data_IF_814600325626
#
_entry.id   IF_814600325626
#
_cell.length_a   1.000
_cell.length_b   1.000
_cell.length_c   1.000
_cell.angle_alpha   90.00
_cell.angle_beta   90.00
_cell.angle_gamma   90.00
#
_symmetry.space_group_name_H-M   'P 1'
#
loop_
_entity.id
_entity.type
_entity.pdbx_description
1 polymer ?
#
# COMPACT_ATOMS: atom_id res chain seq x y z
N UNK A 1 7.04 -56.27 20.78
CA UNK A 1 7.73 -55.20 21.83
C UNK A 1 8.77 -54.55 21.10
N UNK A 2 9.26 -55.23 19.73
CA UNK A 2 9.61 -54.48 18.77
C UNK A 2 9.76 -53.25 18.78
N UNK A 3 8.33 -52.84 17.96
CA UNK A 3 7.86 -51.28 17.88
C UNK A 3 7.63 -50.58 18.92
N UNK A 4 7.62 -50.33 20.05
CA UNK A 4 7.76 -49.66 20.78
C UNK A 4 9.25 -48.87 21.52
N UNK A 5 10.42 -49.64 21.19
CA UNK A 5 11.29 -49.57 21.07
C UNK A 5 12.41 -48.79 19.81
N UNK A 6 11.91 -48.92 18.88
CA UNK A 6 11.98 -48.41 17.66
C UNK A 6 11.43 -46.73 17.62
N UNK A 7 10.31 -46.56 18.38
CA UNK A 7 9.45 -45.23 18.68
C UNK A 7 10.43 -44.65 19.62
N UNK A 8 10.77 -45.58 20.74
CA UNK A 8 11.68 -44.57 21.86
C UNK A 8 13.00 -43.82 21.10
N UNK A 9 13.35 -44.91 20.43
CA UNK A 9 15.29 -44.52 20.00
C UNK A 9 14.46 -43.57 18.75
N UNK A 10 13.68 -42.91 18.04
CA UNK A 10 13.81 -42.11 17.35
C UNK A 10 13.62 -40.68 18.26
N UNK A 11 13.07 -40.94 19.29
CA UNK A 11 12.43 -39.68 20.36
C UNK A 11 13.77 -38.85 21.00
N UNK A 12 14.76 -39.90 21.28
CA UNK A 12 16.14 -40.01 21.96
C UNK A 12 16.90 -39.28 20.75
N UNK A 13 16.70 -39.42 19.30
CA UNK A 13 17.74 -38.86 18.62
C UNK A 13 17.15 -37.27 18.25
N UNK A 14 16.06 -36.97 18.46
CA UNK A 14 15.06 -35.72 18.20
C UNK A 14 15.08 -34.76 19.27
N UNK A 15 15.91 -35.17 20.52
CA UNK A 15 16.46 -34.23 21.91
C UNK A 15 17.66 -33.78 21.57
N UNK A 16 18.64 -34.09 21.03
CA UNK A 16 20.23 -33.91 20.92
C UNK A 16 20.00 -32.49 20.18
N UNK A 17 19.73 -31.47 20.74
CA UNK A 17 19.95 -30.68 20.68
C UNK A 17 21.36 -30.13 20.16
N UNK A 18 21.81 -29.70 18.81
CA UNK A 18 23.58 -29.35 18.68
C UNK A 18 23.81 -27.92 19.64
N UNK A 19 23.93 -28.07 20.80
CA UNK A 19 24.01 -26.62 21.40
C UNK A 19 25.96 -26.05 20.69
N UNK A 20 25.49 -25.08 19.99
CA UNK A 20 26.42 -24.26 19.03
C UNK A 20 27.21 -23.49 20.51
N UNK A 21 28.02 -23.20 20.07
CA UNK A 21 29.25 -22.08 20.63
C UNK A 21 28.79 -20.89 20.04
N UNK A 22 28.57 -19.56 19.81
CA UNK A 22 28.71 -18.43 19.24
C UNK A 22 29.77 -17.49 20.06
N UNK A 23 30.45 -17.18 19.47
CA UNK A 23 31.58 -15.94 20.03
C UNK A 23 31.14 -15.28 18.47
N UNK A 24 31.21 -13.90 18.95
CA UNK A 24 30.85 -12.27 17.82
C UNK A 24 31.71 -11.33 18.31
N UNK A 25 31.95 -10.55 17.88
CA UNK A 25 32.21 -9.25 18.06
C UNK A 25 31.60 -8.10 17.30
N UNK A 26 31.30 -7.51 17.91
CA UNK A 26 30.91 -5.94 17.32
C UNK A 26 31.58 -4.67 17.75
N UNK A 27 31.99 -3.97 16.24
CA UNK A 27 32.08 -3.06 16.33
C UNK A 27 30.94 -1.47 16.11
N UNK A 28 30.94 -0.48 17.15
CA UNK A 28 29.51 0.24 16.85
C UNK A 28 30.28 1.95 17.25
N UNK A 29 29.68 2.72 16.44
CA UNK A 29 29.98 4.09 16.42
C UNK A 29 28.31 4.49 16.91
N UNK A 30 28.17 4.65 18.00
CA UNK A 30 26.74 5.74 18.54
C UNK A 30 27.00 7.12 18.58
N UNK A 31 25.89 7.57 17.68
CA UNK A 31 25.50 9.21 17.42
C UNK A 31 24.60 9.18 17.06
N UNK A 32 23.80 10.48 17.75
CA UNK A 32 22.78 10.88 17.94
C UNK A 32 22.55 12.07 16.93
N UNK A 33 23.69 13.05 16.54
CA UNK A 33 23.32 14.10 15.71
C UNK A 33 24.28 14.04 14.40
N UNK A 34 23.75 14.94 14.07
CA UNK A 34 24.46 14.96 12.10
C UNK A 34 25.95 15.95 12.14
N UNK A 35 26.21 16.44 13.43
CA UNK A 35 27.38 17.09 13.95
C UNK A 35 28.82 16.19 14.40
N UNK A 36 28.14 15.01 14.96
CA UNK A 36 28.86 14.22 15.25
C UNK A 36 29.74 14.12 16.59
N UNK A 37 29.76 15.42 17.16
CA UNK A 37 30.65 15.49 18.29
C UNK A 37 30.49 14.69 19.82
N UNK A 38 29.11 14.31 20.12
CA UNK A 38 29.14 13.13 21.22
C UNK A 38 28.85 11.91 20.35
N UNK A 39 29.87 11.20 19.40
CA UNK A 39 30.05 10.02 18.89
C UNK A 39 31.05 9.01 19.95
N UNK A 40 30.41 7.74 20.34
CA UNK A 40 31.34 6.72 21.12
C UNK A 40 31.78 5.97 20.08
N UNK A 41 32.49 5.34 20.20
CA UNK A 41 33.36 4.11 19.20
C UNK A 41 33.36 3.50 20.58
N UNK A 42 32.69 1.85 20.25
CA UNK A 42 32.29 1.11 21.44
C UNK A 42 32.85 -0.33 20.31
N UNK A 43 33.49 -1.52 21.19
CA UNK A 43 33.72 -2.30 21.02
C UNK A 43 33.67 -3.53 21.85
N UNK A 44 33.14 -4.19 21.47
CA UNK A 44 32.30 -5.92 22.20
C UNK A 44 32.26 -6.96 21.79
N UNK A 45 33.01 -7.83 22.93
CA UNK A 45 32.91 -9.42 22.66
C UNK A 45 32.00 -10.20 22.94
N UNK A 46 31.05 -11.24 22.35
CA UNK A 46 30.26 -11.83 23.14
C UNK A 46 30.40 -13.33 23.08
N UNK A 47 29.83 -13.84 24.44
CA UNK A 47 30.07 -15.42 23.51
C UNK A 47 28.54 -15.98 24.65
N UNK A 48 27.87 -16.34 23.59
CA UNK A 48 26.44 -17.10 23.31
C UNK A 48 25.34 -15.69 24.14
N UNK A 49 25.74 -14.41 23.20
CA UNK A 49 24.89 -13.58 23.78
C UNK A 49 24.93 -13.02 25.09
N UNK A 50 26.18 -13.17 26.19
CA UNK A 50 26.65 -12.66 26.94
C UNK A 50 28.12 -11.56 26.56
N UNK A 51 27.96 -10.58 27.06
CA UNK A 51 29.13 -9.28 26.86
C UNK A 51 30.22 -9.78 28.04
N UNK A 52 31.45 -10.45 27.28
CA UNK A 52 32.57 -10.46 28.74
C UNK A 52 33.34 -8.90 28.74
N UNK A 53 33.61 -8.66 27.50
CA UNK A 53 34.78 -7.04 27.66
C UNK A 53 34.02 -6.16 26.18
N UNK A 54 34.67 -4.74 26.81
CA UNK A 54 34.09 -3.99 25.77
C UNK A 54 34.85 -3.00 26.24
N UNK A 55 35.68 -2.54 24.93
CA UNK A 55 36.38 -1.20 24.68
C UNK A 55 35.12 -0.14 24.58
N UNK A 56 35.25 1.23 25.16
CA UNK A 56 34.41 2.10 24.90
C UNK A 56 35.53 3.71 24.59
N UNK A 57 35.42 4.18 23.64
CA UNK A 57 35.98 5.61 23.72
C UNK A 57 35.78 6.52 24.50
N UNK A 58 34.74 6.81 25.14
CA UNK A 58 34.23 7.64 26.37
C UNK A 58 35.28 7.49 27.52
N UNK A 59 35.21 5.99 28.06
CA UNK A 59 36.28 4.91 29.02
C UNK A 59 37.40 5.16 28.78
N UNK A 60 38.14 4.87 27.53
CA UNK A 60 39.52 5.20 27.06
C UNK A 60 40.25 3.81 27.48
N UNK A 61 39.50 2.39 27.90
CA UNK A 61 40.39 1.43 28.04
C UNK A 61 39.33 -0.06 27.93
N UNK A 62 39.58 -1.06 28.20
CA UNK A 62 39.04 -1.90 28.39
C UNK A 62 38.09 -2.44 29.30
N UNK A 63 36.96 -2.62 29.68
CA UNK A 63 35.88 -3.44 30.58
C UNK A 63 35.25 -4.71 30.94
N UNK A 64 35.42 -4.94 31.46
CA UNK A 64 35.18 -6.70 31.71
C UNK A 64 34.10 -6.67 32.33
N UNK A 65 32.99 -7.53 32.20
CA UNK A 65 31.36 -7.85 32.20
C UNK A 65 31.29 -8.95 33.19
N UNK A 66 32.63 -9.79 33.04
CA UNK A 66 32.06 -11.63 34.04
C UNK A 66 34.13 -10.96 34.51
N UNK A 67 33.73 -12.42 34.98
CA UNK A 67 34.92 -12.93 35.95
C UNK A 67 36.77 -13.31 34.71
N UNK A 68 36.00 -13.93 33.39
CA UNK A 68 36.90 -14.43 33.07
C UNK A 68 37.15 -12.22 31.47
N UNK A 69 35.98 -12.06 31.34
CA UNK A 69 36.53 -10.27 31.02
C UNK A 69 37.19 -9.56 31.95
N UNK A 70 36.87 -9.42 33.19
CA UNK A 70 37.90 -8.51 33.96
C UNK A 70 38.91 -9.10 33.88
N UNK A 71 39.50 -10.38 34.54
CA UNK A 71 41.02 -10.79 33.69
C UNK A 71 41.73 -10.46 32.38
N UNK A 72 40.67 -10.74 31.37
CA UNK A 72 41.33 -10.28 30.24
C UNK A 72 41.32 -9.05 29.86
N UNK A 73 40.47 -8.34 30.68
CA UNK A 73 40.77 -6.64 30.53
C UNK A 73 42.11 -6.34 31.03
N UNK A 74 42.68 -7.03 32.13
CA UNK A 74 43.83 -6.44 32.59
C UNK A 74 44.81 -6.45 31.86
N UNK A 75 45.10 -7.80 31.13
CA UNK A 75 45.93 -8.27 30.11
C UNK A 75 45.86 -7.04 28.85
N UNK A 76 44.73 -7.32 28.37
CA UNK A 76 44.40 -5.87 26.88
C UNK A 76 44.90 -4.88 27.98
N UNK A 77 44.69 -4.32 29.06
CA UNK A 77 44.85 -2.55 28.88
C UNK A 77 46.44 -2.78 29.55
N UNK A 78 46.89 -3.82 29.91
CA UNK A 78 48.38 -3.57 29.43
C UNK A 78 49.65 -3.36 28.43
N UNK A 79 48.38 -4.26 27.42
CA UNK A 79 49.58 -3.50 26.09
C UNK A 79 48.86 -1.65 25.35
N UNK A 80 49.90 -1.19 25.66
CA UNK A 80 49.73 -0.04 25.37
C UNK A 80 49.51 0.27 24.40
N UNK A 81 50.06 -0.68 23.33
CA UNK A 81 50.31 -0.24 21.84
C UNK A 81 48.80 -0.42 21.30
N UNK A 82 48.07 -1.71 21.57
CA UNK A 82 46.89 -1.97 21.06
C UNK A 82 45.89 -0.79 21.36
N UNK A 83 45.99 -0.44 23.06
CA UNK A 83 44.91 0.34 23.05
C UNK A 83 45.62 1.22 23.08
N UNK A 84 46.16 2.34 22.83
CA UNK A 84 46.16 3.35 22.24
C UNK A 84 45.63 3.24 20.95
N UNK A 85 46.07 2.31 20.15
CA UNK A 85 45.09 1.96 18.41
C UNK A 85 43.85 2.24 18.71
N UNK A 86 43.21 1.42 20.06
CA UNK A 86 41.77 1.36 20.02
C UNK A 86 41.80 2.61 20.24
N UNK A 87 41.77 3.69 21.21
CA UNK A 87 41.62 4.90 21.32
C UNK A 87 41.25 5.96 20.03
N UNK A 88 42.17 5.84 19.48
CA UNK A 88 42.51 6.08 17.40
C UNK A 88 41.04 5.50 16.71
N UNK A 89 39.81 4.53 17.18
CA UNK A 89 39.49 3.92 16.27
C UNK A 89 37.86 5.04 15.94
N UNK A 90 37.74 5.66 16.99
CA UNK A 90 36.73 6.78 16.81
C UNK A 90 36.87 7.78 15.83
N UNK A 91 38.52 8.11 15.51
CA UNK A 91 38.49 8.88 14.51
C UNK A 91 38.93 8.07 13.12
N UNK A 92 39.49 6.89 13.49
CA UNK A 92 40.10 6.27 11.73
C UNK A 92 39.09 5.13 11.66
N UNK A 93 38.00 4.79 12.57
CA UNK A 93 36.80 3.98 12.13
C UNK A 93 35.76 4.85 11.70
N UNK A 94 35.19 5.03 12.59
CA UNK A 94 33.59 6.18 13.10
C UNK A 94 33.42 7.07 11.99
N UNK A 95 34.73 8.02 11.99
CA UNK A 95 34.40 9.61 11.02
C UNK A 95 34.34 8.82 10.35
N UNK A 96 35.42 8.05 9.57
CA UNK A 96 36.07 7.61 8.66
C UNK A 96 34.57 7.24 7.56
N UNK A 97 33.96 6.02 8.36
CA UNK A 97 32.86 5.48 7.80
C UNK A 97 31.46 6.25 7.82
N UNK A 98 31.25 7.23 8.84
CA UNK A 98 30.04 8.01 8.62
C UNK A 98 30.26 8.57 7.24
N UNK A 99 31.56 9.60 7.38
CA UNK A 99 31.73 10.24 6.40
C UNK A 99 31.62 9.64 4.61
N UNK A 100 31.88 8.40 4.27
CA UNK A 100 31.50 8.00 3.33
C UNK A 100 30.24 7.24 3.25
N UNK A 101 29.84 6.83 3.90
CA UNK A 101 28.45 6.19 3.96
C UNK A 101 27.29 6.58 4.40
N UNK A 102 27.72 7.52 5.65
CA UNK A 102 26.38 7.48 6.07
C UNK A 102 25.74 8.63 5.72
N UNK A 103 26.62 9.70 5.06
CA UNK A 103 26.14 11.32 5.08
C UNK A 103 25.36 10.99 4.05
N UNK A 104 25.29 9.79 2.87
CA UNK A 104 24.27 9.90 1.71
C UNK A 104 23.18 9.11 2.23
N UNK A 105 22.96 8.44 3.33
CA UNK A 105 21.92 7.58 4.20
C UNK A 105 20.93 8.59 5.01
N UNK A 106 21.95 9.69 6.54
CA UNK A 106 21.50 10.61 6.83
C UNK A 106 20.46 11.76 6.20
N UNK A 107 20.68 11.99 4.94
CA UNK A 107 20.36 12.79 4.15
C UNK A 107 18.52 12.66 3.45
N UNK A 108 18.89 11.34 3.31
CA UNK A 108 17.67 10.36 2.68
C UNK A 108 16.39 10.33 3.94
N UNK A 109 15.37 10.68 2.65
CA UNK A 109 13.94 10.88 3.06
C UNK A 109 12.76 10.06 2.09
N UNK A 110 11.85 9.50 2.54
CA UNK A 110 11.38 8.88 1.60
C UNK A 110 9.76 9.24 1.79
N UNK A 111 8.87 9.71 1.13
CA UNK A 111 7.50 9.66 1.42
C UNK A 111 6.83 8.29 1.57
N UNK A 112 5.73 8.58 2.58
CA UNK A 112 5.09 7.31 2.77
C UNK A 112 3.91 6.96 1.57
N UNK A 113 3.50 5.88 1.16
CA UNK A 113 2.26 5.78 0.84
C UNK A 113 1.05 5.23 1.93
N UNK A 114 -0.16 6.18 2.08
CA UNK A 114 -1.23 5.92 2.85
C UNK A 114 -2.69 4.96 1.85
N UNK A 115 -3.48 4.13 2.63
CA UNK A 115 -4.31 3.37 2.26
C UNK A 115 -5.19 3.22 3.47
N UNK A 116 -6.41 3.59 2.84
CA UNK A 116 -7.41 3.38 4.31
C UNK A 116 -8.37 2.61 3.95
N UNK A 117 -8.56 1.48 4.36
CA UNK A 117 -9.72 0.30 4.07
C UNK A 117 -10.42 0.56 5.61
N UNK A 118 -11.69 -0.52 5.07
CA UNK A 118 -12.90 -0.38 6.35
C UNK A 118 -12.61 -2.27 6.36
N UNK A 119 -12.34 -2.20 8.05
CA UNK A 119 -12.54 -3.43 8.75
C UNK A 119 -13.59 -3.93 9.30
N UNK A 120 -14.11 -5.24 9.85
CA UNK A 120 -14.87 -6.04 10.78
C UNK A 120 -14.25 -5.82 12.34
N UNK A 121 -14.46 -5.23 13.54
CA UNK A 121 -13.98 -5.48 14.48
C UNK A 121 -13.84 -7.03 14.93
N UNK A 122 -12.67 -7.17 15.45
CA UNK A 122 -12.35 -8.68 15.99
C UNK A 122 -13.81 -8.71 17.44
N UNK A 123 -14.50 -7.95 18.02
CA UNK A 123 -15.31 -8.12 19.07
C UNK A 123 -16.90 -8.31 18.51
N UNK A 124 -17.00 -8.15 17.27
CA UNK A 124 -18.33 -8.41 16.58
C UNK A 124 -19.78 -7.79 17.01
N UNK A 125 -19.39 -6.77 18.05
CA UNK A 125 -20.22 -5.61 18.48
C UNK A 125 -19.67 -4.47 18.02
N UNK A 126 -20.78 -3.84 17.37
CA UNK A 126 -20.44 -2.31 16.65
C UNK A 126 -19.67 -1.41 17.68
N UNK A 127 -18.48 -0.53 17.02
CA UNK A 127 -18.21 0.39 16.19
C UNK A 127 -18.12 -0.67 14.55
N UNK A 128 -17.88 0.39 13.58
CA UNK A 128 -17.09 0.36 12.43
C UNK A 128 -15.75 0.52 12.53
N UNK A 129 -14.40 -0.31 12.01
CA UNK A 129 -13.46 0.20 11.98
C UNK A 129 -13.08 0.70 10.66
N UNK A 130 -12.03 1.33 10.93
CA UNK A 130 -11.44 1.96 9.70
C UNK A 130 -10.05 1.63 10.09
N UNK A 131 -9.07 1.19 9.11
CA UNK A 131 -7.57 1.35 9.27
C UNK A 131 -7.17 1.72 8.27
N UNK A 132 -5.97 2.75 8.46
CA UNK A 132 -4.99 3.40 7.86
C UNK A 132 -3.61 2.80 7.86
N UNK A 133 -3.35 2.12 6.87
CA UNK A 133 -2.11 1.77 6.30
C UNK A 133 -1.09 2.42 6.27
N UNK A 134 0.11 2.91 6.38
CA UNK A 134 1.09 3.98 5.85
C UNK A 134 2.51 2.82 5.77
N UNK A 135 3.06 2.87 4.42
CA UNK A 135 4.11 2.06 3.84
C UNK A 135 5.15 2.90 3.19
N UNK A 136 6.05 2.02 3.44
CA UNK A 136 7.36 2.66 2.21
C UNK A 136 8.10 3.96 2.27
N UNK A 137 8.13 4.39 3.67
CA UNK A 137 8.35 5.29 4.43
C UNK A 137 9.67 5.26 4.99
N UNK A 138 10.74 6.21 4.98
CA UNK A 138 11.87 6.74 5.94
C UNK A 138 12.21 8.01 6.34
N UNK A 139 13.07 8.48 7.13
CA UNK A 139 13.24 7.77 8.43
C UNK A 139 12.09 6.79 9.25
N UNK A 140 12.29 6.33 10.69
CA UNK A 140 10.90 5.03 11.25
C UNK A 140 10.33 6.21 11.52
N UNK A 141 10.37 7.32 12.31
CA UNK A 141 9.52 8.51 12.68
C UNK A 141 8.76 9.15 12.20
N UNK A 142 7.41 8.84 12.45
CA UNK A 142 6.53 8.99 12.16
C UNK A 142 5.53 9.18 13.16
N UNK A 143 4.25 10.06 12.61
CA UNK A 143 3.01 10.73 13.18
C UNK A 143 1.85 10.04 12.50
N UNK A 144 1.03 9.18 12.75
CA UNK A 144 -0.56 8.94 12.11
C UNK A 144 -1.17 9.08 13.29
N UNK A 145 -2.18 10.27 12.53
CA UNK A 145 -3.44 10.62 13.39
C UNK A 145 -4.96 10.54 12.19
N UNK A 146 -5.81 11.19 13.56
CA UNK A 146 -7.19 11.03 12.78
C UNK A 146 -8.22 12.12 12.17
N UNK A 147 -8.82 12.97 11.67
CA UNK A 147 -9.38 13.95 11.22
C UNK A 147 -11.05 13.39 11.12
N UNK A 148 -11.78 14.17 11.86
CA UNK A 148 -13.21 13.76 11.70
C UNK A 148 -14.23 14.81 11.40
N UNK A 149 -14.48 15.37 10.46
CA UNK A 149 -15.41 16.44 10.29
C UNK A 149 -14.31 17.72 10.16
N UNK A 150 -12.97 17.46 9.78
CA UNK A 150 -12.13 18.55 10.52
C UNK A 150 -11.57 18.87 11.55
N UNK A 151 -11.89 17.66 12.27
CA UNK A 151 -11.72 18.11 14.00
C UNK A 151 -10.71 16.69 14.41
N UNK A 152 -9.51 16.94 15.23
CA UNK A 152 -8.79 15.90 15.66
C UNK A 152 -9.68 15.16 16.42
N UNK A 153 -9.45 13.51 16.41
CA UNK A 153 -9.98 12.40 17.20
C UNK A 153 -8.83 11.77 18.12
N UNK A 154 -8.77 11.89 19.24
CA UNK A 154 -8.28 11.61 20.13
C UNK A 154 -8.63 10.02 21.10
N UNK A 155 -9.84 9.73 20.42
CA UNK A 155 -10.40 8.23 21.37
C UNK A 155 -10.35 7.53 20.15
N UNK A 156 -10.74 5.81 20.86
CA UNK A 156 -10.71 4.88 19.77
C UNK A 156 -10.24 4.47 18.83
N UNK A 157 -8.64 4.93 19.28
CA UNK A 157 -7.74 5.19 18.09
C UNK A 157 -6.46 3.74 18.54
N UNK A 158 -6.27 2.49 17.87
CA UNK A 158 -4.69 1.98 18.34
C UNK A 158 -3.98 1.91 17.42
N UNK A 159 -2.96 2.08 17.54
CA UNK A 159 -1.71 2.11 16.19
C UNK A 159 -0.66 0.97 16.92
N UNK A 160 0.07 0.27 15.50
CA UNK A 160 0.96 -0.43 15.80
C UNK A 160 2.35 0.36 15.98
N UNK A 161 3.26 -0.37 16.10
CA UNK A 161 5.08 0.51 16.81
C UNK A 161 5.20 0.23 15.15
N UNK A 162 6.76 0.76 14.95
CA UNK A 162 6.87 0.95 13.10
C UNK A 162 7.59 -0.18 13.02
N UNK A 163 7.12 -1.10 11.87
CA UNK A 163 7.95 -1.87 11.67
C UNK A 163 8.76 -1.99 10.30
N UNK A 164 9.91 -2.51 10.49
CA UNK A 164 11.30 -2.30 9.59
C UNK A 164 10.84 -3.47 8.71
N UNK A 165 10.87 -3.46 7.54
CA UNK A 165 10.40 -4.26 6.24
C UNK A 165 11.18 -4.94 5.68
N UNK A 166 12.79 -4.37 6.28
CA UNK A 166 13.87 -5.37 5.77
C UNK A 166 14.82 -4.95 4.42
N UNK A 167 13.95 -3.54 4.41
CA UNK A 167 14.59 -3.37 3.12
C UNK A 167 14.89 -1.77 2.52
N UNK A 168 15.41 -1.32 3.92
CA UNK A 168 15.31 0.08 4.75
C UNK A 168 13.96 0.71 4.92
N UNK A 169 12.66 0.12 4.35
CA UNK A 169 11.68 1.41 4.64
C UNK A 169 10.98 0.33 6.04
N UNK A 170 9.91 1.56 6.25
CA UNK A 170 8.92 1.17 7.34
C UNK A 170 7.84 1.47 7.19
N UNK A 171 6.62 0.53 7.77
CA UNK A 171 5.28 0.82 7.64
C UNK A 171 5.18 0.79 9.06
N UNK A 172 3.48 1.33 9.48
CA UNK A 172 3.04 1.01 10.21
C UNK A 172 0.97 1.81 10.29
N UNK A 173 0.67 1.05 10.75
CA UNK A 173 -0.81 0.82 11.01
C UNK A 173 -1.90 1.71 12.15
N UNK A 174 -2.67 2.55 11.56
CA UNK A 174 -3.32 3.31 12.68
C UNK A 174 -5.18 2.70 12.16
N UNK A 175 -5.88 2.42 13.31
CA UNK A 175 -7.10 1.75 13.58
C UNK A 175 -8.14 2.70 14.31
N UNK A 176 -9.33 3.06 13.63
CA UNK A 176 -10.52 4.00 14.46
C UNK A 176 -11.82 3.35 14.10
N UNK A 177 -11.40 2.99 15.69
CA UNK A 177 -13.09 2.29 15.95
C UNK A 177 -14.39 3.65 15.94
N UNK A 178 -15.20 3.74 15.52
CA UNK A 178 -16.29 5.16 15.39
C UNK A 178 -17.59 4.12 14.88
N UNK A 179 -18.56 5.10 15.04
CA UNK A 179 -19.97 4.72 14.64
C UNK A 179 -20.78 5.90 13.76
N UNK A 180 -20.61 4.94 12.68
CA UNK A 180 -20.51 5.77 11.31
C UNK A 180 -21.89 7.08 11.29
N UNK A 181 -21.96 7.96 10.53
CA UNK A 181 -23.17 9.10 10.63
C UNK A 181 -23.01 9.62 9.13
N UNK A 182 -24.28 9.20 8.57
CA UNK A 182 -24.28 9.93 7.33
C UNK A 182 -23.51 11.45 6.44
N UNK A 183 -23.10 11.69 5.58
CA UNK A 183 -22.21 12.54 4.98
C UNK A 183 -21.26 12.73 5.95
N UNK A 184 -20.41 12.44 7.02
CA UNK A 184 -19.47 12.68 7.64
C UNK A 184 -18.39 12.64 7.06
N UNK A 185 -16.98 13.44 7.22
CA UNK A 185 -15.42 13.36 6.87
C UNK A 185 -14.82 12.83 7.54
N UNK A 186 -14.37 11.87 7.09
CA UNK A 186 -13.19 10.90 8.31
C UNK A 186 -11.97 10.88 7.38
N UNK A 187 -10.53 11.44 7.83
CA UNK A 187 -9.02 11.17 7.52
C UNK A 187 -8.36 11.18 7.81
N UNK A 188 -7.25 9.80 7.55
CA UNK A 188 -5.96 9.88 8.09
C UNK A 188 -4.72 10.95 7.71
N UNK A 189 -4.40 11.73 8.84
CA UNK A 189 -3.05 12.61 8.56
C UNK A 189 -1.95 11.80 9.15
N UNK A 190 -0.78 12.09 7.85
CA UNK A 190 0.43 11.49 8.42
C UNK A 190 1.17 12.89 8.23
N UNK A 191 2.26 12.99 9.33
CA UNK A 191 3.45 13.82 9.61
C UNK A 191 4.62 13.20 9.48
N UNK A 192 5.51 13.58 8.83
CA UNK A 192 7.02 12.58 8.64
C UNK A 192 8.37 13.65 8.09
N UNK A 193 9.17 13.29 8.18
CA UNK A 193 10.05 14.31 7.93
C UNK A 193 10.23 14.17 6.55
N UNK A 194 10.22 13.61 5.25
CA UNK A 194 9.66 14.03 4.28
C UNK A 194 9.17 14.34 3.50
N UNK A 195 7.88 14.72 4.28
CA UNK A 195 6.94 15.92 3.76
C UNK A 195 6.80 17.11 3.85
N UNK A 196 6.92 18.39 3.48
CA UNK A 196 6.87 19.53 3.98
C UNK A 196 5.63 19.65 4.48
N UNK A 197 3.92 19.34 4.14
CA UNK A 197 2.71 19.06 4.91
C UNK A 197 2.24 17.84 5.12
N UNK A 198 1.78 17.96 6.01
CA UNK A 198 0.59 16.52 6.82
C UNK A 198 0.06 15.87 5.60
N UNK A 199 0.42 14.64 5.48
CA UNK A 199 -0.36 14.38 4.27
C UNK A 199 -1.73 13.50 4.41
N UNK A 200 -3.00 14.55 3.74
CA UNK A 200 -4.10 13.87 4.66
C UNK A 200 -4.88 13.33 3.76
N UNK A 201 -5.31 12.09 4.14
CA UNK A 201 -6.13 11.05 3.12
C UNK A 201 -7.71 11.07 3.73
N UNK A 202 -8.42 11.04 2.51
CA UNK A 202 -9.69 10.52 2.56
C UNK A 202 -10.25 9.90 2.59
N UNK A 203 -10.86 8.84 3.88
CA UNK A 203 -12.06 7.64 2.93
C UNK A 203 -13.07 8.03 2.41
N UNK A 204 -13.20 6.48 1.06
CA UNK A 204 -14.60 6.79 0.42
C UNK A 204 -14.03 8.02 -0.56
N UNK A 205 -12.75 8.82 -1.22
CA UNK A 205 -13.00 9.64 -2.14
C UNK A 205 -13.15 8.62 -3.85
N UNK A 206 -11.92 7.42 -3.44
CA UNK A 206 -11.80 6.52 -4.27
C UNK A 206 -13.67 6.17 -5.22
N UNK A 207 -14.24 5.45 -3.99
CA UNK A 207 -15.42 4.74 -5.23
C UNK A 207 -16.20 6.01 -5.42
N UNK A 208 -16.12 7.35 -5.26
CA UNK A 208 -16.59 8.42 -6.07
C UNK A 208 -16.57 8.50 -7.60
N UNK A 209 -15.01 8.27 -7.62
CA UNK A 209 -14.60 8.98 -9.32
C UNK A 209 -14.67 7.71 -10.16
N UNK A 210 -14.44 5.99 -9.47
CA UNK A 210 -15.17 5.05 -10.59
C UNK A 210 -16.44 5.08 -10.96
N UNK A 211 -17.54 5.85 -10.32
CA UNK A 211 -18.72 5.88 -10.26
C UNK A 211 -18.96 7.06 -11.51
N UNK A 212 -18.06 7.90 -11.89
CA UNK A 212 -18.09 8.96 -12.92
C UNK A 212 -17.61 8.73 -14.23
N UNK A 213 -16.52 7.52 -13.70
CA UNK A 213 -15.91 7.30 -14.98
C UNK A 213 -16.53 6.27 -15.83
N UNK A 214 -17.58 5.61 -15.30
CA UNK A 214 -18.42 4.19 -15.57
C UNK A 214 -19.78 4.95 -16.14
N UNK A 215 -20.20 6.14 -15.55
CA UNK A 215 -21.56 6.63 -16.16
C UNK A 215 -21.02 7.88 -17.68
N UNK A 216 -19.80 8.06 -17.57
CA UNK A 216 -19.64 9.18 -18.74
C UNK A 216 -18.71 7.87 -20.11
N UNK A 217 -18.41 6.70 -19.73
CA UNK A 217 -18.24 5.67 -20.36
C UNK A 217 -19.31 5.62 -21.21
N UNK A 218 -20.12 5.30 -20.36
CA UNK A 218 -21.63 4.71 -21.01
C UNK A 218 -22.80 5.65 -21.89
N UNK A 219 -22.72 6.82 -21.57
CA UNK A 219 -22.87 8.29 -22.04
C UNK A 219 -22.69 8.17 -23.34
N UNK A 220 -20.81 8.30 -23.06
CA UNK A 220 -20.47 8.29 -24.45
C UNK A 220 -20.48 7.28 -25.79
N UNK A 221 -21.15 5.80 -25.19
CA UNK A 221 -21.55 4.52 -25.92
C UNK A 221 -22.60 4.58 -26.42
N UNK A 222 -23.59 5.17 -25.73
CA UNK A 222 -24.74 5.65 -26.15
C UNK A 222 -25.14 6.73 -27.23
N UNK A 223 -24.04 8.08 -26.96
CA UNK A 223 -24.26 8.24 -27.78
C UNK A 223 -23.70 7.72 -29.71
N UNK A 224 -22.43 7.21 -29.49
CA UNK A 224 -22.25 7.06 -30.59
C UNK A 224 -23.08 5.87 -31.53
N UNK A 225 -23.37 5.06 -30.64
CA UNK A 225 -24.55 4.19 -31.06
C UNK A 225 -25.68 5.03 -31.54
N UNK A 226 -26.35 5.90 -31.18
CA UNK A 226 -27.76 6.76 -31.80
C UNK A 226 -26.93 7.69 -32.87
N UNK A 227 -25.70 8.63 -32.95
CA UNK A 227 -25.04 8.68 -34.01
C UNK A 227 -25.24 7.66 -35.76
N UNK A 228 -24.33 6.63 -34.80
CA UNK A 228 -24.57 5.54 -36.01
C UNK A 228 -25.74 4.56 -36.68
N UNK A 229 -26.35 5.04 -35.61
CA UNK A 229 -27.93 4.44 -36.44
C UNK A 229 -28.83 5.44 -36.69
N UNK A 230 -28.35 6.98 -36.98
CA UNK A 230 -28.90 7.91 -37.93
C UNK A 230 -27.73 8.03 -38.95
N UNK A 231 -26.98 8.01 -39.36
CA UNK A 231 -25.67 7.64 -40.04
C UNK A 231 -26.21 6.49 -41.44
N UNK A 232 -27.01 5.79 -41.29
CA UNK A 232 -26.97 4.93 -42.75
C UNK A 232 -28.34 5.57 -43.76
N UNK A 233 -27.36 5.58 -44.31
CA UNK A 233 -27.65 6.28 -45.78
C UNK A 233 -29.66 6.51 -46.52
N UNK A 234 -30.30 6.78 -46.86
CA UNK A 234 -31.51 6.87 -47.39
C UNK A 234 -31.43 6.49 -48.45
N UNK A 235 -30.35 5.82 -48.88
CA UNK A 235 -30.95 5.43 -50.85
C UNK A 235 -30.85 3.62 -50.94
N UNK A 236 -32.24 3.34 -50.38
CA UNK A 236 -33.08 2.54 -51.54
C UNK A 236 -34.12 2.28 -51.02
N UNK A 237 -35.29 2.40 -51.53
CA UNK A 237 -36.86 2.04 -51.49
C UNK A 237 -37.20 0.75 -50.18
N UNK A 238 -37.44 1.72 -49.31
CA UNK A 238 -38.03 0.97 -47.72
C UNK A 238 -39.24 1.65 -47.33
N UNK A 239 -39.80 0.39 -47.39
CA UNK A 239 -41.22 0.72 -47.09
C UNK A 239 -41.21 1.21 -45.76
N UNK A 240 -42.59 2.35 -45.23
CA UNK A 240 -43.00 2.55 -44.43
C UNK A 240 -43.04 2.42 -42.98
N UNK A 241 -42.54 0.58 -42.84
CA UNK A 241 -42.23 0.01 -42.03
C UNK A 241 -40.96 -0.13 -41.33
N UNK A 242 -39.97 -0.35 -42.15
CA UNK A 242 -38.76 -0.09 -41.63
C UNK A 242 -38.33 0.93 -40.84
N UNK A 243 -38.73 2.47 -40.67
CA UNK A 243 -37.88 3.35 -40.63
C UNK A 243 -38.91 3.44 -39.07
N UNK A 244 -39.89 2.65 -38.73
CA UNK A 244 -41.02 2.85 -37.61
C UNK A 244 -40.27 1.75 -36.68
N UNK A 245 -39.59 0.46 -37.29
CA UNK A 245 -39.41 -0.66 -36.28
C UNK A 245 -37.53 0.29 -35.80
N UNK A 246 -37.03 0.75 -36.38
CA UNK A 246 -35.25 1.58 -35.96
C UNK A 246 -35.90 2.31 -35.04
N UNK A 247 -36.53 3.49 -35.49
CA UNK A 247 -37.14 4.08 -34.12
C UNK A 247 -37.52 3.43 -33.09
N UNK A 248 -38.68 2.60 -33.18
CA UNK A 248 -38.59 1.59 -31.88
C UNK A 248 -37.89 0.81 -31.12
N UNK A 249 -36.90 0.50 -32.13
CA UNK A 249 -35.43 0.08 -31.03
C UNK A 249 -34.44 0.93 -30.22
N UNK A 250 -33.96 2.36 -31.27
CA UNK A 250 -33.26 3.22 -30.08
C UNK A 250 -33.93 4.11 -29.18
N UNK A 251 -35.79 4.05 -29.10
CA UNK A 251 -36.26 4.42 -28.06
C UNK A 251 -36.71 3.21 -26.64
N UNK A 252 -36.33 1.76 -27.22
CA UNK A 252 -36.24 1.26 -26.44
C UNK A 252 -34.82 0.77 -26.15
N UNK A 253 -33.82 0.68 -26.27
CA UNK A 253 -32.48 0.84 -25.98
C UNK A 253 -32.23 2.32 -25.17
N UNK A 254 -32.55 2.96 -25.45
CA UNK A 254 -32.99 4.65 -24.69
C UNK A 254 -33.92 4.24 -23.21
N UNK A 255 -34.97 3.44 -23.51
CA UNK A 255 -35.47 3.22 -22.28
C UNK A 255 -35.12 2.51 -21.14
N UNK A 256 -34.05 1.10 -21.78
CA UNK A 256 -33.71 0.18 -20.66
C UNK A 256 -32.42 0.96 -20.09
N UNK A 257 -32.02 1.80 -20.86
CA UNK A 257 -30.41 2.50 -20.07
C UNK A 257 -30.96 3.27 -19.36
N UNK A 258 -31.87 4.30 -19.28
CA UNK A 258 -32.52 4.78 -18.23
C UNK A 258 -32.98 4.23 -17.05
N UNK A 259 -33.94 2.82 -17.74
CA UNK A 259 -33.86 2.13 -16.28
C UNK A 259 -32.98 1.09 -15.57
N UNK A 260 -31.70 1.20 -16.35
CA UNK A 260 -30.54 0.41 -15.50
C UNK A 260 -30.10 1.79 -14.70
N UNK A 261 -29.58 2.91 -15.38
CA UNK A 261 -29.20 4.14 -14.50
C UNK A 261 -30.05 4.06 -13.47
N UNK A 262 -31.60 4.56 -13.40
CA UNK A 262 -32.64 4.85 -12.03
C UNK A 262 -32.16 3.29 -11.28
N UNK A 263 -32.25 2.35 -11.61
CA UNK A 263 -31.90 0.84 -10.88
C UNK A 263 -30.42 0.88 -10.32
N UNK A 264 -29.64 1.00 -11.06
CA UNK A 264 -27.94 1.04 -10.43
C UNK A 264 -27.89 2.28 -9.58
N UNK A 265 -29.02 3.58 -9.58
CA UNK A 265 -29.06 4.95 -8.37
C UNK A 265 -29.77 4.33 -7.18
N UNK A 266 -30.86 3.72 -7.52
CA UNK A 266 -31.33 3.43 -6.25
C UNK A 266 -30.52 1.94 -5.80
N UNK A 267 -30.02 1.25 -6.76
CA UNK A 267 -28.96 0.40 -6.15
C UNK A 267 -27.85 1.00 -5.08
N UNK A 268 -27.54 2.03 -5.64
CA UNK A 268 -26.10 2.84 -4.94
C UNK A 268 -26.84 3.69 -3.65
N UNK A 269 -27.81 4.25 -4.25
CA UNK A 269 -28.91 5.18 -2.75
C UNK A 269 -29.66 3.67 -1.62
N UNK A 270 -29.63 2.65 -2.52
CA UNK A 270 -30.50 1.70 -1.27
C UNK A 270 -28.79 0.95 -0.46
N UNK A 271 -28.15 0.95 -1.60
CA UNK A 271 -26.57 0.57 -0.66
C UNK A 271 -25.97 1.38 0.16
N UNK A 272 -26.14 2.45 0.24
CA UNK A 272 -25.71 3.67 0.67
C UNK A 272 -26.71 3.88 1.81
N UNK A 273 -27.52 3.86 1.79
CA UNK A 273 -28.86 3.88 2.97
C UNK A 273 -28.77 2.66 3.60
N UNK A 274 -28.24 1.14 3.12
CA UNK A 274 -28.66 -0.01 3.44
C UNK A 274 -27.90 -0.37 4.98
N UNK A 275 -26.75 0.67 4.91
CA UNK A 275 -26.24 0.77 6.34
C UNK A 275 -26.58 0.48 7.92
N UNK A 276 -28.17 -0.24 7.54
CA UNK A 276 -28.91 0.27 8.99
C UNK A 276 -29.85 -1.04 8.90
N UNK A 277 -29.62 -2.20 8.20
CA UNK A 277 -30.42 -3.20 8.95
C UNK A 277 -29.43 -4.40 8.84
N UNK A 278 -29.31 -5.45 9.93
CA UNK A 278 -29.19 -6.37 10.35
C UNK A 278 -30.03 -7.64 9.59
N UNK A 279 -29.58 -7.92 8.80
CA UNK A 279 -29.76 -9.53 8.35
C UNK A 279 -29.01 -10.36 8.16
N UNK A 280 -28.72 -11.62 9.34
CA UNK A 280 -28.28 -12.47 9.34
C UNK A 280 -28.29 -13.29 7.99
N UNK A 281 -27.56 -13.32 7.16
CA UNK A 281 -27.67 -14.35 5.85
C UNK A 281 -26.47 -15.46 5.55
N UNK A 282 -25.88 -16.48 6.12
CA UNK A 282 -24.90 -17.51 5.52
C UNK A 282 -24.32 -17.17 4.06
N UNK A 283 -23.08 -17.47 3.59
CA UNK A 283 -22.60 -16.98 2.30
C UNK A 283 -23.34 -17.72 1.01
N UNK A 284 -23.95 -17.10 0.49
CA UNK A 284 -24.12 -17.40 -0.98
C UNK A 284 -23.10 -16.96 -1.75
N UNK A 285 -22.84 -18.35 -2.59
CA UNK A 285 -21.45 -18.24 -3.19
C UNK A 285 -22.06 -17.17 -4.51
N UNK A 286 -21.49 -16.55 -4.85
CA UNK A 286 -21.65 -15.47 -5.68
C UNK A 286 -21.18 -15.80 -7.28
N UNK A 287 -22.06 -16.97 -7.35
CA UNK A 287 -22.10 -17.48 -8.73
C UNK A 287 -23.04 -16.29 -9.60
N UNK A 288 -23.52 -14.98 -8.93
CA UNK A 288 -24.67 -13.67 -9.37
C UNK A 288 -23.23 -13.10 -10.13
N UNK A 289 -22.64 -12.48 -8.83
CA UNK A 289 -21.06 -11.21 -9.24
C UNK A 289 -20.37 -12.30 -10.97
N UNK A 290 -19.97 -13.48 -10.77
CA UNK A 290 -19.60 -14.11 -12.32
C UNK A 290 -20.70 -14.03 -13.15
N UNK A 291 -21.80 -14.08 -12.98
CA UNK A 291 -22.76 -13.94 -13.92
C UNK A 291 -22.74 -12.88 -15.05
N UNK A 292 -22.67 -11.33 -14.11
CA UNK A 292 -22.79 -10.04 -14.81
C UNK A 292 -21.74 -10.06 -15.76
N UNK A 293 -20.10 -10.38 -15.10
CA UNK A 293 -19.04 -10.55 -15.68
C UNK A 293 -18.86 -11.35 -17.08
N UNK A 294 -19.70 -12.46 -17.18
CA UNK A 294 -19.96 -13.70 -18.38
C UNK A 294 -21.11 -13.15 -19.12
N UNK A 295 -21.86 -12.33 -19.00
CA UNK A 295 -23.02 -11.77 -20.01
C UNK A 295 -22.24 -10.74 -21.21
N UNK A 296 -21.02 -10.20 -20.70
CA UNK A 296 -20.20 -9.38 -21.22
C UNK A 296 -19.11 -10.51 -22.38
N UNK A 297 -19.50 -11.57 -22.59
CA UNK A 297 -18.50 -12.45 -23.39
C UNK A 297 -19.74 -13.31 -23.93
N UNK A 298 -21.51 -12.93 -24.12
CA UNK A 298 -21.95 -13.99 -24.77
C UNK A 298 -22.66 -13.58 -26.09
N UNK A 299 -22.22 -12.31 -26.17
CA UNK A 299 -22.40 -11.63 -27.33
C UNK A 299 -21.98 -11.66 -28.66
N UNK A 300 -20.89 -12.98 -28.68
CA UNK A 300 -19.91 -13.14 -30.15
C UNK A 300 -21.16 -14.00 -30.80
N UNK A 301 -22.36 -14.41 -30.25
CA UNK A 301 -22.76 -15.96 -31.61
C UNK A 301 -24.41 -14.67 -31.99
N UNK A 302 -24.08 -13.67 -32.70
CA UNK A 302 -25.13 -13.34 -33.74
C UNK A 302 -24.11 -12.97 -35.12
N UNK A 303 -24.97 -13.37 -36.06
CA UNK A 303 -24.31 -13.40 -37.47
C UNK A 303 -23.50 -12.65 -38.05
N UNK A 304 -22.60 -13.12 -38.95
CA UNK A 304 -22.36 -12.81 -40.06
C UNK A 304 -21.95 -11.21 -41.01
N UNK A 305 -23.21 -10.32 -40.77
CA UNK A 305 -22.86 -9.30 -41.06
C UNK A 305 -22.06 -7.61 -40.04
N UNK A 306 -21.86 -8.05 -38.85
CA UNK A 306 -20.72 -7.46 -38.05
C UNK A 306 -19.50 -7.43 -37.39
N UNK A 307 -18.58 -7.95 -38.64
CA UNK A 307 -17.97 -8.34 -38.62
C UNK A 307 -16.57 -6.88 -38.56
N UNK A 308 -16.56 -5.94 -39.40
CA UNK A 308 -16.29 -4.83 -40.13
C UNK A 308 -16.32 -3.46 -39.49
N UNK A 309 -17.85 -4.04 -38.35
CA UNK A 309 -17.74 -2.80 -37.33
C UNK A 309 -17.30 -3.55 -36.17
N UNK A 310 -17.12 -4.15 -35.94
CA UNK A 310 -15.94 -5.23 -34.43
C UNK A 310 -14.80 -4.96 -34.55
N UNK A 311 -13.94 -4.76 -36.20
CA UNK A 311 -12.78 -4.79 -35.97
C UNK A 311 -12.23 -3.17 -35.76
N UNK A 312 -13.26 -2.39 -36.10
CA UNK A 312 -12.48 -1.23 -35.48
C UNK A 312 -12.87 -0.95 -33.89
N UNK A 313 -14.45 -1.84 -33.67
CA UNK A 313 -14.44 -1.82 -31.75
C UNK A 313 -13.19 -2.55 -30.94
N UNK A 314 -12.45 -3.57 -31.80
CA UNK A 314 -11.33 -4.45 -30.85
C UNK A 314 -10.67 -3.06 -31.00
N UNK A 315 -9.82 -2.16 -31.09
CA UNK A 315 -8.87 -1.57 -30.84
C UNK A 315 -9.34 -0.16 -29.29
N UNK A 316 -10.46 -0.03 -29.37
CA UNK A 316 -11.07 0.90 -28.30
C UNK A 316 -11.17 -0.18 -26.69
N UNK A 317 -11.26 -1.48 -27.22
CA UNK A 317 -11.96 -2.88 -25.82
C UNK A 317 -11.03 -3.32 -25.62
N UNK A 318 -9.71 -3.50 -25.11
CA UNK A 318 -8.80 -4.09 -24.02
C UNK A 318 -7.70 -3.89 -23.63
N UNK A 319 -7.07 -4.22 -22.71
CA UNK A 319 -7.53 -3.74 -20.98
C UNK A 319 -7.23 -3.05 -20.37
N UNK A 320 -8.24 -2.47 -19.55
CA UNK A 320 -7.97 -2.15 -18.36
C UNK A 320 -7.55 -3.31 -17.35
N UNK A 321 -6.40 -3.66 -17.87
CA UNK A 321 -5.35 -4.90 -16.48
C UNK A 321 -4.88 -4.15 -15.89
N UNK A 322 -4.78 -4.33 -14.79
CA UNK A 322 -3.88 -4.12 -13.40
C UNK A 322 -2.88 -3.61 -13.64
N UNK A 323 -2.15 -3.65 -14.55
CA UNK A 323 -0.92 -2.82 -14.76
C UNK A 323 -0.82 -1.27 -15.49
N UNK A 324 -2.02 -0.79 -15.71
CA UNK A 324 -2.54 0.44 -15.89
C UNK A 324 -2.43 1.96 -14.89
N UNK A 325 -2.79 1.15 -13.46
CA UNK A 325 -2.76 2.03 -12.38
C UNK A 325 -1.68 2.20 -11.55
N UNK A 326 -0.07 0.94 -12.18
CA UNK A 326 0.57 1.45 -11.31
C UNK A 326 1.76 2.22 -12.09
N UNK A 327 1.42 2.68 -13.72
CA UNK A 327 2.10 3.83 -14.76
C UNK A 327 1.50 4.81 -14.50
N UNK A 328 0.75 5.35 -13.51
CA UNK A 328 0.08 6.48 -13.46
C UNK A 328 0.59 6.91 -11.90
N UNK A 329 1.10 6.24 -11.00
CA UNK A 329 1.44 6.09 -9.55
C UNK A 329 2.93 6.00 -9.84
N UNK A 330 3.81 6.63 -11.25
CA UNK A 330 5.69 6.02 -11.00
C UNK A 330 6.05 7.38 -11.53
N UNK A 331 4.90 8.35 -11.72
CA UNK A 331 5.39 9.54 -12.90
C UNK A 331 5.40 10.91 -12.38
N UNK A 332 5.97 11.27 -11.44
CA UNK A 332 6.45 12.76 -10.99
C UNK A 332 8.20 12.86 -11.41
N UNK A 333 8.30 12.52 -12.74
CA UNK A 333 9.54 13.62 -12.87
C UNK A 333 8.46 14.63 -13.82
N UNK A 334 8.88 15.82 -13.54
CA UNK A 334 8.52 17.18 -14.21
C UNK A 334 9.63 16.96 -15.01
N UNK A 335 9.64 16.97 -16.19
CA UNK A 335 11.04 17.35 -17.16
C UNK A 335 10.01 17.99 -18.40
N UNK A 336 9.93 19.12 -18.78
CA UNK A 336 9.17 20.26 -18.85
C UNK A 336 9.63 20.15 -21.01
N UNK A 337 8.82 19.10 -21.48
CA UNK A 337 9.48 19.01 -23.35
C UNK A 337 8.07 17.88 -23.51
N UNK A 338 6.60 18.31 -24.12
CA UNK A 338 6.00 18.16 -25.53
C UNK A 338 4.49 18.51 -25.45
N UNK A 339 4.65 19.31 -26.74
CA UNK A 339 3.40 20.06 -26.77
C UNK A 339 1.89 19.44 -27.08
N UNK A 340 1.28 19.32 -26.22
CA UNK A 340 -0.50 19.54 -26.16
C UNK A 340 -0.97 20.76 -27.21
N UNK A 341 -0.61 20.43 -28.40
CA UNK A 341 -1.13 20.88 -29.62
C UNK A 341 -2.95 20.66 -29.22
N UNK A 342 -3.59 21.48 -29.10
CA UNK A 342 -4.04 22.58 -29.71
C UNK A 342 -5.27 22.38 -30.07
N UNK A 343 -6.32 22.69 -29.42
CA UNK A 343 -8.12 22.47 -30.49
C UNK A 343 -8.21 24.29 -30.54
N UNK A 344 -8.11 24.61 -32.23
CA UNK A 344 -8.16 25.90 -32.38
C UNK A 344 -9.32 25.42 -33.59
N UNK A 345 -10.60 26.70 -33.24
CA UNK A 345 -12.06 26.75 -33.93
C UNK A 345 -12.06 26.86 -35.41
N UNK A 346 -13.12 26.29 -36.14
CA UNK A 346 -13.64 27.25 -37.36
C UNK A 346 -13.43 27.19 -38.78
N UNK A 347 -13.97 26.95 -39.70
CA UNK A 347 -14.20 27.03 -41.03
C UNK A 347 -13.63 26.54 -41.82
N UNK A 348 -14.05 25.30 -42.91
CA UNK A 348 -15.14 25.54 -43.87
C UNK A 348 -15.98 24.09 -43.91
#
# INVERSE_FOLDING_TARGET
MASSFLCFTLLFISIHNADGFLEYIVDRCDFNSTELENMEYIYSHYYNKMEYIRFSSNVGQYVGFTDFGVRLAEVWNNDTADLNLMRLKIATYCHHNIDINDRAILTKSVQPSVRIKSMTPPSGQHPAMLVCSVYDFFPSKIKVSWLRDGQAVSSDITSTEEMPNGDWYYQTHSQLEYTPRSGEKISCVVEHASLKEPLITDWGKYLSVCLFVCTHKYIYLTAHLSVVLSDSDPSSDKSTSESTTLIAIGASILTLGLILLLAGFIFYRWRARGQTRIHTLRPVNSTLYQSFYKTTCVLNLLSGSLKSVFQKFRQVLSPCSDHSLNALLRSDVIDHSYPCMGLDWLFI
#
